data_IF_360386310782
#
_entry.id   IF_360386310782
#
_cell.length_a   1.000
_cell.length_b   1.000
_cell.length_c   1.000
_cell.angle_alpha   90.00
_cell.angle_beta   90.00
_cell.angle_gamma   90.00
#
_symmetry.space_group_name_H-M   'P 1'
#
loop_
_entity.id
_entity.type
_entity.pdbx_description
1 polymer ?
#
# COMPACT_ATOMS: atom_id res chain seq x y z
N UNK A 1 -23.32 0.57 -14.02
CA UNK A 1 -23.41 2.27 -13.97
C UNK A 1 -23.16 3.14 -12.58
N UNK A 2 -22.68 3.97 -12.14
CA UNK A 2 -22.48 4.89 -11.06
C UNK A 2 -23.84 5.38 -10.66
N UNK A 3 -24.22 5.19 -9.37
CA UNK A 3 -25.05 5.96 -8.74
C UNK A 3 -25.17 7.21 -8.20
N UNK A 4 -24.37 7.79 -9.27
CA UNK A 4 -23.90 9.32 -8.82
C UNK A 4 -25.20 10.27 -8.95
N UNK A 5 -25.56 11.29 -7.93
CA UNK A 5 -26.56 12.07 -8.53
C UNK A 5 -26.02 12.99 -10.02
N UNK A 6 -27.18 14.16 -10.55
CA UNK A 6 -26.91 14.51 -11.96
C UNK A 6 -25.27 15.75 -11.57
N UNK A 7 -25.89 16.24 -10.36
CA UNK A 7 -24.80 17.63 -9.85
C UNK A 7 -23.44 16.57 -9.62
N UNK A 8 -23.20 15.34 -9.39
CA UNK A 8 -21.79 15.14 -9.02
C UNK A 8 -21.28 14.51 -10.45
N UNK A 9 -22.54 14.08 -11.03
CA UNK A 9 -21.54 13.85 -12.36
C UNK A 9 -21.34 14.78 -13.40
N UNK A 10 -22.09 16.24 -13.49
CA UNK A 10 -21.93 17.71 -14.13
C UNK A 10 -20.11 18.08 -13.19
N UNK A 11 -20.48 17.74 -12.30
CA UNK A 11 -18.87 18.20 -11.43
C UNK A 11 -18.11 17.80 -11.85
N UNK A 12 -18.08 15.97 -12.01
CA UNK A 12 -17.12 15.13 -12.15
C UNK A 12 -16.93 15.61 -14.06
N UNK A 13 -17.38 16.07 -14.98
CA UNK A 13 -17.18 16.56 -16.00
C UNK A 13 -16.52 17.66 -16.41
N UNK A 14 -17.32 18.74 -15.87
CA UNK A 14 -16.19 19.87 -15.32
C UNK A 14 -15.00 19.72 -14.94
N UNK A 15 -14.43 19.32 -13.94
CA UNK A 15 -13.13 18.92 -13.81
C UNK A 15 -12.23 18.19 -14.90
N UNK A 16 -13.11 17.12 -15.29
CA UNK A 16 -12.28 16.63 -16.31
C UNK A 16 -12.06 17.46 -17.72
N UNK A 17 -12.99 18.43 -18.38
CA UNK A 17 -12.80 19.48 -19.15
C UNK A 17 -11.53 20.02 -18.60
N UNK A 18 -11.92 20.93 -17.39
CA UNK A 18 -10.27 21.91 -17.06
C UNK A 18 -9.57 21.53 -17.21
N UNK A 19 -9.04 19.73 -16.50
CA UNK A 19 -7.76 19.18 -16.53
C UNK A 19 -7.23 19.19 -18.14
N UNK A 20 -8.38 18.45 -18.68
CA UNK A 20 -8.21 18.55 -20.13
C UNK A 20 -7.77 19.83 -21.22
N UNK A 21 -8.28 20.92 -20.89
CA UNK A 21 -7.66 22.09 -21.47
C UNK A 21 -6.68 22.24 -20.51
N UNK A 22 -6.07 22.46 -19.41
CA UNK A 22 -4.93 22.45 -18.66
C UNK A 22 -3.94 22.19 -19.44
N UNK A 23 -3.99 20.63 -19.76
CA UNK A 23 -2.58 20.12 -20.45
C UNK A 23 -2.83 20.90 -21.41
N UNK A 24 -3.67 21.21 -22.61
CA UNK A 24 -3.73 21.44 -23.75
C UNK A 24 -3.26 22.98 -24.16
N UNK A 25 -3.09 23.67 -23.06
CA UNK A 25 -2.65 25.08 -22.89
C UNK A 25 -1.59 24.88 -22.23
N UNK A 26 -0.85 24.34 -21.60
CA UNK A 26 0.21 24.13 -21.12
C UNK A 26 -0.04 24.74 -19.94
N UNK A 27 -1.06 24.94 -19.21
CA UNK A 27 -1.47 25.85 -17.96
C UNK A 27 -0.60 25.16 -16.73
N UNK A 28 -0.78 26.27 -15.92
CA UNK A 28 0.09 25.48 -15.07
C UNK A 28 -0.71 25.44 -13.76
N UNK A 29 -2.31 25.91 -13.54
CA UNK A 29 -3.02 25.83 -12.73
C UNK A 29 -4.41 26.14 -13.42
N UNK A 30 -5.47 25.59 -12.57
CA UNK A 30 -7.20 25.49 -12.86
C UNK A 30 -7.14 27.05 -11.82
N UNK A 31 -7.80 27.83 -11.94
CA UNK A 31 -7.67 29.08 -10.51
C UNK A 31 -9.81 28.73 -10.71
N UNK A 32 -10.50 28.39 -9.42
CA UNK A 32 -12.06 28.44 -9.12
C UNK A 32 -12.17 29.62 -8.02
N UNK A 33 -13.40 30.03 -8.54
CA UNK A 33 -13.62 31.27 -7.77
C UNK A 33 -14.69 30.71 -6.11
N UNK A 34 -13.87 29.56 -5.85
CA UNK A 34 -14.81 29.04 -4.32
C UNK A 34 -14.01 30.26 -3.61
N UNK A 35 -15.48 30.82 -2.57
CA UNK A 35 -14.80 31.78 -1.74
C UNK A 35 -15.44 30.66 -0.17
N UNK A 36 -15.39 31.82 0.93
CA UNK A 36 -15.87 31.45 2.28
C UNK A 36 -17.37 30.86 2.50
N UNK A 37 -18.15 31.13 2.29
CA UNK A 37 -19.44 30.56 2.25
C UNK A 37 -19.39 29.37 1.52
N UNK A 38 -18.91 28.79 0.25
CA UNK A 38 -18.77 27.72 -0.22
C UNK A 38 -17.63 26.92 0.82
N UNK A 39 -16.89 27.14 1.64
CA UNK A 39 -16.30 26.17 2.33
C UNK A 39 -17.19 25.98 3.43
N UNK A 40 -17.76 27.28 4.51
CA UNK A 40 -18.45 26.34 4.85
C UNK A 40 -20.10 25.88 4.51
N UNK A 41 -20.38 25.48 3.61
CA UNK A 41 -21.21 24.64 2.89
C UNK A 41 -20.49 23.13 2.89
N UNK A 42 -19.46 23.20 2.58
CA UNK A 42 -18.71 22.02 2.18
C UNK A 42 -18.56 21.17 3.94
N UNK A 43 -18.22 22.12 4.59
CA UNK A 43 -17.76 21.68 6.01
C UNK A 43 -19.47 20.96 7.18
N UNK A 44 -20.24 22.19 6.71
CA UNK A 44 -21.62 21.57 7.04
C UNK A 44 -21.90 19.97 6.13
N UNK A 45 -21.89 19.95 4.74
CA UNK A 45 -21.95 18.73 3.94
C UNK A 45 -21.25 17.92 4.55
N UNK A 46 -19.93 17.59 5.00
CA UNK A 46 -19.18 17.19 5.43
C UNK A 46 -19.67 16.26 6.86
N UNK A 47 -19.84 17.26 7.91
CA UNK A 47 -20.37 17.46 8.86
C UNK A 47 -21.55 16.25 9.15
N UNK A 48 -22.51 16.79 8.16
CA UNK A 48 -24.04 16.00 7.94
C UNK A 48 -23.85 14.51 7.34
N UNK A 49 -22.71 13.90 6.91
CA UNK A 49 -22.37 13.22 6.71
C UNK A 49 -21.55 11.89 7.66
N UNK A 50 -21.13 12.45 8.61
CA UNK A 50 -20.49 11.87 9.74
C UNK A 50 -18.91 11.80 9.05
N UNK A 51 -18.49 12.74 8.55
CA UNK A 51 -17.17 12.75 8.21
C UNK A 51 -16.27 13.27 9.43
N UNK A 52 -15.16 12.63 9.33
CA UNK A 52 -14.17 13.07 10.72
C UNK A 52 -13.74 13.87 10.29
N UNK A 53 -12.48 14.04 11.05
CA UNK A 53 -11.13 16.01 10.89
C UNK A 53 -10.94 15.77 9.56
N UNK A 54 -10.66 15.09 8.80
CA UNK A 54 -10.10 15.00 7.24
C UNK A 54 -11.33 15.61 6.63
N UNK A 55 -12.53 15.08 6.75
CA UNK A 55 -13.64 15.68 6.26
C UNK A 55 -13.77 17.13 6.29
N UNK A 56 -13.80 17.75 7.88
CA UNK A 56 -13.89 19.27 8.74
C UNK A 56 -13.07 20.10 7.77
N UNK A 57 -11.89 19.44 7.12
CA UNK A 57 -10.48 20.40 6.65
C UNK A 57 -11.47 20.73 5.35
N UNK A 58 -12.36 20.88 4.80
CA UNK A 58 -12.85 21.36 3.96
C UNK A 58 -12.59 21.30 2.73
N UNK A 59 -12.60 22.19 1.82
CA UNK A 59 -12.09 22.50 0.78
C UNK A 59 -10.13 23.31 0.83
N UNK A 60 -9.52 22.23 0.10
CA UNK A 60 -8.57 22.93 0.41
C UNK A 60 -7.81 24.48 -0.83
N UNK A 61 -6.77 25.20 -0.40
CA UNK A 61 -6.66 26.67 -0.84
C UNK A 61 -6.09 25.90 -2.43
N UNK A 62 -5.47 24.69 -2.22
CA UNK A 62 -4.69 24.33 -2.93
C UNK A 62 -4.83 22.71 -3.21
N UNK A 63 -5.09 22.20 -4.26
CA UNK A 63 -5.77 20.70 -4.40
C UNK A 63 -5.03 20.22 -6.17
N UNK A 64 -3.96 19.67 -5.77
CA UNK A 64 -2.97 19.41 -7.58
C UNK A 64 -3.26 20.63 -7.91
N UNK A 65 -3.89 20.46 -9.48
CA UNK A 65 -3.49 21.53 -10.22
C UNK A 65 -4.53 22.74 -9.80
N UNK A 66 -5.82 22.20 -8.80
CA UNK A 66 -6.86 23.29 -8.74
C UNK A 66 -6.61 24.27 -7.35
N UNK A 67 -6.30 25.75 -7.82
CA UNK A 67 -6.19 26.37 -6.76
C UNK A 67 -7.24 27.09 -6.19
N UNK A 68 -7.16 27.83 -5.38
CA UNK A 68 -8.64 28.56 -4.71
C UNK A 68 -8.08 29.81 -4.22
N UNK A 69 -7.84 31.18 -4.79
CA UNK A 69 -7.23 32.23 -4.35
C UNK A 69 -7.97 33.10 -3.13
N UNK A 70 -9.64 32.34 -3.95
CA UNK A 70 -10.72 33.76 -2.38
C UNK A 70 -11.04 32.84 -1.78
N UNK A 71 -10.52 31.25 -0.96
CA UNK A 71 -11.02 30.53 -0.29
C UNK A 71 -11.59 30.94 1.01
N UNK A 72 -10.73 32.22 1.69
CA UNK A 72 -11.08 32.94 2.73
C UNK A 72 -11.80 34.58 2.55
N UNK A 73 -11.86 34.90 1.52
CA UNK A 73 -12.84 36.22 1.10
C UNK A 73 -14.61 35.48 1.50
N UNK A 74 -15.05 36.52 1.80
CA UNK A 74 -16.34 36.31 2.23
C UNK A 74 -17.24 37.04 0.79
N UNK A 75 -18.02 36.04 0.33
CA UNK A 75 -18.93 36.09 -0.74
C UNK A 75 -19.28 37.91 -0.66
N UNK A 76 -19.55 38.68 0.46
CA UNK A 76 -20.14 40.05 0.34
C UNK A 76 -18.79 40.99 -0.16
N UNK A 77 -17.75 40.81 0.26
CA UNK A 77 -16.60 41.61 -0.14
C UNK A 77 -16.09 41.94 -1.29
N UNK A 78 -16.35 40.27 -1.88
CA UNK A 78 -16.61 40.10 -3.19
C UNK A 78 -17.08 40.85 -4.46
N UNK A 79 -18.52 40.82 -3.23
CA UNK A 79 -19.47 41.51 -4.56
C UNK A 79 -19.21 42.97 -4.10
N UNK A 80 -18.87 43.69 -2.91
CA UNK A 80 -18.76 45.05 -3.23
C UNK A 80 -18.17 45.20 -3.47
N UNK A 81 -16.16 44.58 -3.93
CA UNK A 81 -15.36 45.17 -4.67
C UNK A 81 -15.75 45.12 -5.87
N UNK A 82 -16.35 43.95 -6.82
CA UNK A 82 -17.03 44.02 -7.89
C UNK A 82 -18.07 45.25 -8.45
N UNK A 83 -18.90 46.07 -7.72
CA UNK A 83 -19.36 47.07 -7.29
C UNK A 83 -18.99 48.64 -7.37
N UNK A 84 -17.49 48.55 -6.55
CA UNK A 84 -16.84 49.72 -6.77
C UNK A 84 -15.84 49.67 -8.10
N UNK A 85 -15.63 48.54 -8.54
CA UNK A 85 -14.59 48.43 -9.50
C UNK A 85 -15.87 48.08 -10.93
N UNK A 86 -17.05 48.60 -10.72
CA UNK A 86 -17.79 48.66 -11.62
C UNK A 86 -17.67 47.34 -12.79
N UNK A 87 -17.62 46.08 -12.21
CA UNK A 87 -17.78 44.78 -12.98
C UNK A 87 -18.69 44.62 -12.48
N UNK A 88 -19.55 44.03 -13.78
CA UNK A 88 -20.83 43.60 -14.26
C UNK A 88 -20.88 41.89 -13.83
N UNK A 89 -21.85 40.86 -13.11
CA UNK A 89 -21.74 39.83 -12.34
C UNK A 89 -22.42 38.95 -13.02
N UNK A 90 -23.11 37.99 -13.69
CA UNK A 90 -24.45 36.98 -13.76
C UNK A 90 -24.60 36.26 -12.58
N UNK A 91 -26.09 36.45 -12.15
CA UNK A 91 -26.36 35.30 -11.11
C UNK A 91 -27.00 34.29 -12.39
N UNK A 92 -26.60 32.71 -11.78
CA UNK A 92 -27.18 31.51 -11.98
C UNK A 92 -28.01 31.03 -11.55
N UNK A 93 -29.23 31.03 -12.54
CA UNK A 93 -31.11 30.56 -12.43
C UNK A 93 -30.74 29.20 -11.06
N UNK A 94 -30.32 28.69 -11.43
CA UNK A 94 -30.02 27.16 -11.36
C UNK A 94 -29.66 27.07 -9.61
N UNK A 95 -28.83 28.55 -9.12
CA UNK A 95 -28.58 28.54 -7.66
C UNK A 95 -29.92 28.98 -6.53
N UNK A 96 -31.69 28.77 -7.81
CA UNK A 96 -32.64 29.46 -6.73
C UNK A 96 -33.58 27.97 -6.66
N UNK A 97 -33.15 26.40 -7.43
CA UNK A 97 -33.79 25.35 -6.79
C UNK A 97 -32.94 24.74 -5.42
N UNK A 98 -33.99 24.74 -4.60
CA UNK A 98 -33.77 23.68 -3.40
C UNK A 98 -33.74 22.40 -3.35
N UNK A 99 -33.82 22.30 -4.19
CA UNK A 99 -33.36 20.56 -3.94
C UNK A 99 -32.43 19.67 -4.08
N UNK A 100 -31.52 20.71 -4.56
CA UNK A 100 -30.14 19.96 -4.00
C UNK A 100 -29.60 20.33 -2.68
N UNK A 101 -28.83 19.30 -2.07
CA UNK A 101 -28.38 19.60 -1.18
C UNK A 101 -28.23 20.65 -0.39
N UNK A 102 -26.78 21.05 -1.54
CA UNK A 102 -25.95 22.15 -1.32
C UNK A 102 -27.23 23.80 -1.18
N UNK A 103 -28.00 23.46 -1.74
CA UNK A 103 -28.61 24.84 -1.76
C UNK A 103 -29.42 24.86 -0.79
N UNK A 104 -29.90 23.69 -0.51
CA UNK A 104 -30.74 23.97 1.05
C UNK A 104 -29.82 24.16 2.06
N UNK A 105 -28.81 23.58 2.41
CA UNK A 105 -27.43 24.55 3.15
C UNK A 105 -27.67 26.05 2.95
N UNK A 106 -27.19 26.07 1.76
CA UNK A 106 -27.19 27.82 1.51
C UNK A 106 -28.39 28.76 2.03
N UNK A 107 -29.61 28.49 1.87
CA UNK A 107 -30.62 29.06 1.44
C UNK A 107 -31.68 28.54 3.10
N UNK A 108 -31.42 27.45 3.89
CA UNK A 108 -32.28 26.78 4.86
C UNK A 108 -31.22 27.12 6.13
N UNK A 109 -30.37 26.40 6.32
CA UNK A 109 -29.71 25.24 7.07
C UNK A 109 -28.52 26.92 7.37
N UNK A 110 -28.31 27.28 6.89
CA UNK A 110 -27.26 28.14 6.87
C UNK A 110 -27.45 29.51 7.52
N UNK A 111 -29.13 30.25 6.90
CA UNK A 111 -29.42 31.62 7.94
C UNK A 111 -30.40 30.78 8.96
N UNK A 112 -30.76 29.35 9.22
CA UNK A 112 -31.26 29.35 10.03
C UNK A 112 -30.19 29.33 11.01
N UNK A 113 -28.78 29.44 11.25
CA UNK A 113 -27.74 28.97 12.23
C UNK A 113 -27.11 30.46 12.20
N UNK A 114 -27.10 31.40 11.47
CA UNK A 114 -27.20 32.97 11.45
C UNK A 114 -27.32 33.18 12.65
N UNK A 115 -28.98 32.60 13.13
CA UNK A 115 -29.70 33.19 14.00
C UNK A 115 -29.13 32.50 15.56
N UNK A 116 -28.53 31.98 15.61
CA UNK A 116 -27.66 31.56 16.67
C UNK A 116 -26.35 32.08 16.91
N UNK A 117 -25.70 32.32 16.02
CA UNK A 117 -24.21 32.81 15.44
C UNK A 117 -24.36 33.50 14.52
N UNK A 118 -24.46 35.08 14.25
CA UNK A 118 -24.19 35.90 12.92
C UNK A 118 -23.13 35.76 12.09
N UNK A 119 -21.72 34.84 12.87
CA UNK A 119 -20.62 35.02 12.56
C UNK A 119 -20.10 33.37 12.00
N UNK A 120 -21.69 32.53 11.52
CA UNK A 120 -21.13 31.08 11.40
C UNK A 120 -20.29 30.72 10.18
N UNK A 121 -20.22 31.49 9.30
CA UNK A 121 -19.78 30.97 8.52
C UNK A 121 -18.03 31.23 8.23
N UNK A 122 -17.83 32.25 8.60
CA UNK A 122 -16.77 32.52 9.41
C UNK A 122 -16.14 31.41 10.19
N UNK A 123 -17.13 31.24 11.38
CA UNK A 123 -16.69 30.06 12.36
C UNK A 123 -16.33 28.77 11.87
N UNK A 124 -17.24 28.24 10.94
CA UNK A 124 -17.04 26.98 10.05
C UNK A 124 -15.76 26.77 9.06
N UNK A 125 -15.33 28.11 8.56
CA UNK A 125 -14.17 28.45 7.51
C UNK A 125 -12.97 28.35 8.52
N UNK A 126 -12.72 29.04 9.88
CA UNK A 126 -11.86 29.21 10.71
C UNK A 126 -11.68 27.25 11.48
N UNK A 127 -13.29 26.59 11.55
CA UNK A 127 -12.86 25.29 12.12
C UNK A 127 -12.16 24.05 10.68
N UNK A 128 -12.48 24.67 9.30
CA UNK A 128 -11.71 24.39 8.40
C UNK A 128 -10.45 24.31 8.06
N UNK A 129 -10.18 25.63 8.43
CA UNK A 129 -8.42 26.12 8.59
C UNK A 129 -7.64 25.06 9.29
N UNK A 130 -9.06 25.17 11.29
CA UNK A 130 -7.42 24.35 11.74
C UNK A 130 -7.75 23.10 11.69
N UNK A 131 -8.94 22.68 11.23
CA UNK A 131 -8.73 20.90 11.10
C UNK A 131 -7.79 20.68 9.88
N UNK A 132 -7.32 21.55 8.76
CA UNK A 132 -6.49 21.16 7.98
C UNK A 132 -5.25 21.30 8.47
N UNK A 133 -5.13 21.97 9.23
CA UNK A 133 -3.40 22.34 9.90
C UNK A 133 -2.89 20.84 10.71
N UNK A 134 -3.97 20.67 11.51
CA UNK A 134 -3.93 19.28 11.99
C UNK A 134 -3.49 18.45 11.50
N UNK A 135 -4.13 18.30 10.20
CA UNK A 135 -4.47 17.03 8.89
C UNK A 135 -3.06 17.42 8.45
N UNK A 136 -2.40 17.89 8.41
CA UNK A 136 -1.17 18.42 7.04
C UNK A 136 -0.26 17.81 8.03
N UNK A 137 -0.35 18.08 9.75
CA UNK A 137 1.23 17.58 10.55
C UNK A 137 0.81 15.68 10.14
N UNK A 138 0.08 15.33 10.57
CA UNK A 138 -0.98 14.08 10.93
C UNK A 138 -0.20 13.09 9.19
N UNK A 139 -0.22 13.99 8.05
CA UNK A 139 -0.27 13.32 6.90
C UNK A 139 1.20 13.82 6.70
N UNK A 140 2.02 14.25 7.19
CA UNK A 140 3.40 14.66 6.90
C UNK A 140 4.09 13.08 7.86
N UNK A 141 3.84 13.38 9.10
CA UNK A 141 4.22 12.32 10.32
C UNK A 141 3.92 10.87 9.83
N UNK A 142 3.06 10.33 9.21
CA UNK A 142 2.30 9.33 8.29
C UNK A 142 3.02 9.09 7.13
N UNK A 143 3.31 10.10 6.80
CA UNK A 143 4.44 10.24 5.24
C UNK A 143 5.64 9.68 5.94
N UNK A 144 6.09 10.52 6.85
CA UNK A 144 7.49 9.96 7.45
C UNK A 144 7.87 8.92 7.71
N UNK A 145 6.96 8.33 8.41
CA UNK A 145 6.84 6.86 8.89
C UNK A 145 6.55 5.63 7.99
N UNK A 146 5.97 5.73 6.55
CA UNK A 146 6.10 5.46 5.78
C UNK A 146 7.22 5.03 4.69
N UNK A 147 7.70 6.29 4.30
CA UNK A 147 9.47 6.22 3.97
C UNK A 147 10.23 5.34 4.61
N UNK A 148 10.23 5.46 6.18
CA UNK A 148 11.29 4.89 7.16
C UNK A 148 11.01 2.94 7.03
N UNK A 149 9.34 2.93 6.81
CA UNK A 149 9.27 1.66 7.42
C UNK A 149 8.61 0.54 6.71
N UNK A 150 8.19 1.25 4.78
CA UNK A 150 7.61 0.40 3.86
C UNK A 150 8.45 0.42 3.04
N UNK A 151 7.91 -0.71 2.23
CA UNK A 151 8.71 -0.94 1.22
C UNK A 151 7.37 -1.73 -0.30
N UNK A 152 7.90 -1.56 -1.59
CA UNK A 152 7.53 -2.36 -2.20
C UNK A 152 8.26 -3.47 -2.92
N UNK A 153 7.73 -4.77 -2.72
CA UNK A 153 8.26 -5.88 -3.55
C UNK A 153 7.51 -6.69 -4.28
N UNK A 154 7.70 -7.38 -5.30
CA UNK A 154 7.20 -8.38 -5.87
C UNK A 154 5.05 -7.97 -6.16
N UNK A 155 5.09 -6.76 -6.44
CA UNK A 155 3.50 -5.86 -6.48
C UNK A 155 2.80 -6.03 -5.06
N UNK A 156 3.46 -6.28 -3.62
CA UNK A 156 2.91 -5.94 -2.65
C UNK A 156 3.59 -4.90 -2.28
N UNK A 157 2.50 -4.27 -1.13
CA UNK A 157 3.24 -3.60 -0.20
C UNK A 157 2.99 -3.34 1.00
N UNK A 158 4.77 -3.77 1.78
CA UNK A 158 5.04 -4.40 3.00
C UNK A 158 5.21 -3.22 4.05
N UNK A 159 4.72 -2.92 5.11
CA UNK A 159 4.57 -2.11 6.33
C UNK A 159 5.17 -2.68 7.82
N UNK A 160 6.10 -2.25 8.15
CA UNK A 160 6.33 -3.12 9.45
C UNK A 160 5.64 -1.82 10.57
N UNK A 161 5.17 -2.73 11.48
CA UNK A 161 4.09 -2.08 12.46
C UNK A 161 4.41 -2.97 13.77
N UNK A 162 5.57 -2.99 13.85
CA UNK A 162 6.21 -3.37 15.04
C UNK A 162 5.71 -2.63 16.43
N UNK A 163 6.09 -1.28 15.82
CA UNK A 163 6.04 -0.42 16.95
C UNK A 163 4.96 0.15 17.10
N UNK A 164 3.44 0.10 16.59
CA UNK A 164 1.97 0.66 16.40
C UNK A 164 1.80 0.75 18.12
N UNK A 165 2.31 -0.10 18.44
CA UNK A 165 1.87 0.24 20.15
C UNK A 165 2.37 1.32 20.87
N UNK A 166 3.74 1.41 20.04
CA UNK A 166 4.40 2.84 20.83
C UNK A 166 3.97 4.10 20.20
N UNK A 167 3.30 4.43 19.06
CA UNK A 167 2.90 5.54 18.27
C UNK A 167 1.27 5.69 18.58
N UNK A 168 0.49 7.20 18.53
CA UNK A 168 0.08 8.12 18.48
C UNK A 168 -1.28 7.03 18.02
N UNK A 169 -2.54 6.37 18.49
CA UNK A 169 -3.87 6.13 17.59
C UNK A 169 -3.85 6.74 16.45
N UNK A 170 -3.97 8.11 16.17
CA UNK A 170 -4.41 9.23 15.64
C UNK A 170 -3.06 8.80 14.27
N UNK A 171 -1.65 8.65 14.73
CA UNK A 171 -0.85 8.66 13.91
C UNK A 171 -0.82 7.28 13.24
N UNK A 172 -1.14 6.11 13.96
CA UNK A 172 -0.99 4.82 13.47
C UNK A 172 -2.48 4.32 12.58
N UNK A 173 -3.57 4.99 13.09
CA UNK A 173 -4.80 5.15 12.08
C UNK A 173 -4.61 5.89 10.80
N UNK A 174 -3.55 7.04 10.61
CA UNK A 174 -3.28 8.01 9.29
C UNK A 174 -2.19 6.96 8.41
N UNK A 175 -1.36 6.32 8.78
CA UNK A 175 -0.72 5.41 8.53
C UNK A 175 -1.23 4.58 7.53
N UNK A 176 -2.09 3.69 8.54
CA UNK A 176 -2.84 2.50 7.28
C UNK A 176 -3.59 3.49 6.11
N UNK A 177 -4.26 4.69 6.37
CA UNK A 177 -4.93 5.04 5.62
C UNK A 177 -4.00 5.06 4.48
N UNK A 178 -3.34 5.90 4.77
CA UNK A 178 -1.97 6.34 3.35
C UNK A 178 -1.20 5.29 3.41
N UNK A 179 -1.31 4.74 3.89
CA UNK A 179 -0.59 3.00 3.14
C UNK A 179 -1.49 2.52 2.36
N UNK A 180 -2.82 2.14 2.68
CA UNK A 180 -4.05 1.84 1.63
C UNK A 180 -4.10 2.23 1.20
N UNK A 181 -3.90 3.94 0.18
CA UNK A 181 -4.44 5.02 -0.45
C UNK A 181 -2.77 4.58 -1.35
N UNK A 182 -1.65 4.79 -1.55
CA UNK A 182 -0.68 4.48 -2.05
C UNK A 182 -0.39 3.11 -2.29
N UNK A 183 -0.97 2.31 -2.27
CA UNK A 183 -1.01 0.91 -2.83
C UNK A 183 -1.99 0.57 -3.54
N UNK A 184 -3.32 1.15 -3.77
CA UNK A 184 -4.73 1.30 -4.53
C UNK A 184 -4.82 2.09 -4.84
N UNK A 185 -5.74 1.72 -6.33
CA UNK A 185 -6.32 2.72 -7.29
C UNK A 185 -7.83 3.67 -7.01
N UNK A 186 -8.29 4.20 -7.74
CA UNK A 186 -9.20 5.33 -7.31
C UNK A 186 -10.48 4.35 -7.49
N UNK A 187 -10.13 3.13 -7.89
CA UNK A 187 -11.94 1.85 -8.49
C UNK A 187 -11.29 0.94 -7.23
N UNK A 188 -10.75 0.87 -6.33
CA UNK A 188 -10.78 0.20 -5.65
C UNK A 188 -11.44 -0.12 -4.18
N UNK A 189 -12.33 1.56 -3.98
CA UNK A 189 -12.66 1.54 -2.72
C UNK A 189 -12.43 2.69 -1.71
N UNK A 190 -12.83 2.68 -0.91
CA UNK A 190 -12.51 3.30 0.46
C UNK A 190 -12.19 2.64 1.88
N UNK A 191 -11.34 2.93 2.45
CA UNK A 191 -11.50 2.47 3.71
C UNK A 191 -12.64 2.87 4.60
N UNK A 192 -13.49 2.06 5.13
CA UNK A 192 -14.34 2.78 6.42
C UNK A 192 -13.99 2.27 7.50
N UNK A 193 -14.13 3.00 8.79
CA UNK A 193 -13.82 3.05 10.12
C UNK A 193 -13.99 1.51 10.20
N UNK A 194 -14.29 0.82 10.40
CA UNK A 194 -14.95 -1.13 10.14
C UNK A 194 -13.32 -1.55 10.05
N UNK A 195 -13.25 -1.27 8.61
CA UNK A 195 -11.74 -1.48 7.98
C UNK A 195 -10.28 -1.30 8.87
N UNK A 196 -10.21 0.26 9.48
CA UNK A 196 -9.51 0.87 10.12
C UNK A 196 -9.22 -0.32 11.33
N UNK A 197 -10.29 -0.25 12.42
CA UNK A 197 -10.55 -1.06 13.51
C UNK A 197 -10.28 -2.28 13.58
N UNK A 198 -10.30 -2.96 12.29
CA UNK A 198 -9.96 -4.36 12.03
C UNK A 198 -8.27 -4.67 11.69
N UNK A 199 -7.82 -3.84 10.85
CA UNK A 199 -6.43 -3.95 10.81
C UNK A 199 -5.56 -3.62 12.44
N UNK A 200 -5.90 -2.47 13.03
CA UNK A 200 -5.45 -2.20 14.19
C UNK A 200 -5.50 -3.46 15.09
N UNK A 201 -6.91 -3.92 15.14
CA UNK A 201 -6.94 -5.32 15.89
C UNK A 201 -6.09 -6.45 15.31
N UNK A 202 -6.23 -6.45 14.02
CA UNK A 202 -4.86 -7.58 13.42
C UNK A 202 -3.90 -7.04 13.74
N UNK A 203 -3.18 -6.30 13.83
CA UNK A 203 -1.70 -5.75 14.55
C UNK A 203 -1.81 -6.16 15.85
N UNK A 204 -2.59 -5.52 16.79
CA UNK A 204 -2.66 -6.34 17.88
C UNK A 204 -2.38 -7.24 18.37
N UNK A 205 -3.46 -8.15 17.79
CA UNK A 205 -3.64 -9.37 18.15
C UNK A 205 -2.41 -10.22 17.51
N UNK A 206 -1.56 -9.88 16.95
CA UNK A 206 -0.21 -10.41 16.46
C UNK A 206 0.32 -11.77 15.82
N UNK A 207 -1.28 -12.06 15.27
CA UNK A 207 -0.72 -13.81 15.02
C UNK A 207 -1.24 -13.89 13.88
N UNK A 208 0.98 -13.96 13.37
CA UNK A 208 1.00 -14.30 11.85
C UNK A 208 0.51 -15.00 10.89
N UNK A 209 -0.14 -15.09 10.25
CA UNK A 209 -0.90 -15.65 8.82
C UNK A 209 -2.52 -15.36 9.04
N UNK A 210 -2.97 -14.56 9.42
CA UNK A 210 -4.21 -14.02 9.64
C UNK A 210 -3.98 -12.77 8.85
N UNK A 211 -5.37 -13.14 8.01
CA UNK A 211 -5.73 -12.02 6.60
C UNK A 211 -6.82 -11.39 6.51
N UNK A 212 -6.77 -10.01 6.43
CA UNK A 212 -8.08 -9.08 6.53
C UNK A 212 -8.39 -8.90 4.82
N UNK A 213 -9.70 -9.13 4.71
CA UNK A 213 -10.31 -8.58 3.10
C UNK A 213 -10.72 -7.45 3.20
N UNK A 214 -10.01 -6.38 2.65
CA UNK A 214 -10.26 -4.70 2.26
C UNK A 214 -10.88 -4.63 1.08
N UNK A 215 -11.16 -3.55 0.70
CA UNK A 215 -12.11 -3.18 -0.71
C UNK A 215 -10.49 -3.34 -1.96
N UNK A 216 -10.84 -4.39 -2.41
CA UNK A 216 -10.07 -3.95 -3.67
C UNK A 216 -8.70 -5.22 -3.78
N UNK A 217 -8.12 -5.41 -2.09
CA UNK A 217 -6.56 -6.14 -1.81
C UNK A 217 -7.49 -6.75 -0.65
N UNK A 218 -5.98 -7.36 -0.08
CA UNK A 218 -5.73 -8.16 0.78
C UNK A 218 -5.07 -7.88 1.82
N UNK A 219 -5.02 -7.85 3.21
CA UNK A 219 -4.05 -7.48 3.71
C UNK A 219 -3.72 -8.62 4.76
N UNK A 220 -2.03 -9.33 4.99
CA UNK A 220 -1.98 -10.57 5.80
C UNK A 220 -0.82 -9.33 6.71
N UNK A 221 -1.04 -9.74 8.00
CA UNK A 221 -0.10 -9.98 9.29
C UNK A 221 0.78 -11.13 9.50
N UNK A 222 1.88 -11.08 9.25
CA UNK A 222 2.78 -11.50 9.86
C UNK A 222 4.17 -11.21 10.01
N UNK A 223 4.69 -11.59 11.33
CA UNK A 223 6.00 -11.45 12.00
C UNK A 223 6.22 -9.63 12.37
N UNK A 224 5.31 -9.01 12.35
CA UNK A 224 5.58 -7.58 12.99
C UNK A 224 5.38 -6.80 11.28
N UNK A 225 5.04 -7.65 10.54
CA UNK A 225 4.89 -6.55 9.33
C UNK A 225 3.40 -7.17 8.38
N UNK A 226 2.72 -5.56 8.10
CA UNK A 226 1.63 -5.81 7.67
C UNK A 226 1.83 -5.46 6.06
N UNK A 227 1.36 -6.64 5.37
CA UNK A 227 0.88 -6.60 3.46
C UNK A 227 0.13 -6.39 2.92
N UNK A 228 0.15 -5.70 1.92
CA UNK A 228 -1.38 -5.50 1.16
C UNK A 228 -1.02 -5.89 -0.13
N UNK A 229 -1.90 -6.81 -0.38
CA UNK A 229 -1.75 -7.40 -2.14
C UNK A 229 -2.83 -7.97 -2.81
N UNK A 230 -3.05 -7.87 -3.94
CA UNK A 230 -4.23 -7.79 -4.64
C UNK A 230 -4.31 -9.17 -4.57
N UNK A 231 -5.73 -10.04 -4.55
CA UNK A 231 -6.27 -11.28 -4.95
C UNK A 231 -5.81 -11.99 -5.87
N UNK A 232 -4.92 -12.94 -6.18
CA UNK A 232 -4.45 -13.52 -7.12
C UNK A 232 -3.22 -13.17 -7.86
N UNK A 233 -2.17 -12.09 -7.29
CA UNK A 233 -0.55 -12.04 -7.16
C UNK A 233 -0.08 -12.57 -6.13
N UNK A 234 -0.56 -13.80 -5.10
CA UNK A 234 0.28 -13.92 -3.88
C UNK A 234 1.55 -14.94 -4.63
N UNK A 235 0.75 -15.66 -5.64
CA UNK A 235 1.97 -16.14 -6.14
C UNK A 235 2.88 -16.05 -7.59
N UNK A 236 4.28 -16.48 -7.71
CA UNK A 236 5.03 -15.89 -8.63
C UNK A 236 4.24 -16.01 -10.12
N UNK A 237 4.25 -14.93 -11.01
CA UNK A 237 3.26 -15.03 -11.99
C UNK A 237 3.85 -16.51 -12.95
N UNK A 238 4.82 -17.05 -13.00
CA UNK A 238 5.63 -17.67 -13.51
C UNK A 238 6.39 -18.21 -12.67
N UNK A 239 6.26 -19.85 -12.22
CA UNK A 239 6.58 -20.87 -11.81
C UNK A 239 7.95 -21.51 -12.31
N UNK A 240 9.27 -21.52 -12.04
CA UNK A 240 10.55 -21.70 -12.49
C UNK A 240 10.55 -23.49 -11.82
N UNK A 241 11.08 -23.52 -13.08
CA UNK A 241 11.58 -24.99 -12.58
C UNK A 241 12.69 -25.32 -14.11
N UNK A 242 13.46 -25.99 -13.49
CA UNK A 242 14.74 -26.52 -14.20
C UNK A 242 15.40 -27.54 -14.02
N UNK A 243 16.14 -27.96 -15.01
CA UNK A 243 16.65 -29.45 -14.21
C UNK A 243 18.58 -28.61 -14.59
N UNK A 244 18.94 -28.98 -13.48
CA UNK A 244 20.52 -28.85 -12.94
C UNK A 244 21.21 -30.51 -13.44
N UNK A 245 22.08 -29.93 -14.54
CA UNK A 245 23.04 -31.08 -14.53
C UNK A 245 24.33 -30.94 -13.73
N UNK A 246 24.69 -32.40 -13.60
CA UNK A 246 26.33 -32.28 -12.80
C UNK A 246 26.98 -33.08 -13.07
N UNK A 247 28.29 -32.43 -13.44
CA UNK A 247 28.99 -30.91 -12.90
C UNK A 247 28.14 -30.00 -14.16
N UNK A 248 27.84 -28.62 -13.60
CA UNK A 248 26.96 -27.85 -14.93
C UNK A 248 26.68 -26.56 -13.98
N UNK A 249 26.06 -25.74 -14.81
CA UNK A 249 25.23 -24.24 -14.44
C UNK A 249 23.77 -24.06 -15.08
N UNK A 250 23.21 -23.17 -14.67
CA UNK A 250 21.79 -22.68 -14.73
C UNK A 250 21.61 -21.35 -14.37
N UNK A 251 21.52 -20.51 -15.67
CA UNK A 251 20.58 -19.20 -15.29
C UNK A 251 19.31 -18.77 -14.35
N UNK A 252 19.31 -18.13 -13.16
CA UNK A 252 18.26 -18.20 -12.13
C UNK A 252 17.11 -17.29 -12.98
N UNK A 253 15.90 -16.59 -12.95
CA UNK A 253 15.23 -16.13 -13.17
C UNK A 253 15.71 -14.49 -12.82
N UNK A 254 16.46 -14.18 -11.59
CA UNK A 254 16.57 -12.92 -11.22
C UNK A 254 18.16 -12.75 -11.96
N UNK A 255 18.54 -13.36 -12.84
CA UNK A 255 19.62 -13.56 -14.03
C UNK A 255 20.69 -13.84 -13.14
N UNK A 256 20.70 -14.22 -12.00
CA UNK A 256 22.19 -14.83 -11.41
C UNK A 256 22.15 -16.46 -11.68
N UNK A 257 23.70 -16.95 -11.65
CA UNK A 257 23.92 -17.90 -12.55
C UNK A 257 24.42 -19.07 -11.05
N UNK A 258 23.67 -20.13 -11.04
CA UNK A 258 24.09 -21.51 -10.20
C UNK A 258 24.98 -22.04 -10.77
N UNK A 259 25.81 -22.49 -10.30
CA UNK A 259 27.03 -23.36 -10.39
C UNK A 259 26.72 -24.55 -9.78
N UNK A 260 27.14 -26.20 -10.07
CA UNK A 260 27.28 -26.83 -9.53
C UNK A 260 28.20 -27.68 -9.85
N UNK A 261 29.42 -27.69 -8.93
CA UNK A 261 30.60 -28.92 -9.20
C UNK A 261 30.13 -29.97 -8.65
N UNK A 262 31.48 -30.99 -8.70
CA UNK A 262 31.77 -32.25 -8.14
C UNK A 262 33.40 -32.29 -7.30
N UNK A 263 33.28 -31.97 -6.13
CA UNK A 263 34.67 -32.02 -4.99
C UNK A 263 35.13 -33.79 -4.22
N UNK A 264 36.13 -34.21 -4.81
CA UNK A 264 36.46 -35.35 -4.18
C UNK A 264 37.47 -35.43 -3.18
N UNK A 265 36.79 -36.04 -2.13
CA UNK A 265 37.96 -35.71 -0.83
C UNK A 265 37.24 -35.30 0.49
N UNK A 266 37.81 -34.26 1.42
CA UNK A 266 37.47 -33.59 2.35
C UNK A 266 36.34 -32.71 1.88
N UNK A 267 34.99 -32.50 2.55
CA UNK A 267 34.11 -31.42 3.07
C UNK A 267 34.34 -30.06 2.81
N UNK A 268 34.08 -29.77 1.53
CA UNK A 268 34.64 -27.93 1.77
C UNK A 268 33.84 -26.97 2.32
N UNK A 269 34.13 -26.27 2.84
CA UNK A 269 34.01 -25.04 3.68
C UNK A 269 33.36 -23.87 2.74
N UNK A 270 31.91 -24.15 2.73
CA UNK A 270 31.04 -23.32 1.78
C UNK A 270 31.40 -21.91 2.43
N UNK A 271 31.68 -20.75 1.13
CA UNK A 271 30.91 -19.40 1.69
C UNK A 271 29.52 -18.85 1.64
N UNK A 272 29.52 -17.18 2.09
CA UNK A 272 28.51 -17.25 1.86
C UNK A 272 27.07 -17.07 0.70
N UNK A 273 27.64 -17.46 -0.49
CA UNK A 273 26.81 -17.81 -1.37
C UNK A 273 26.91 -19.33 -1.76
N UNK A 274 27.26 -20.16 -1.29
CA UNK A 274 27.58 -21.28 -1.26
C UNK A 274 26.97 -22.45 -0.64
N UNK A 275 26.57 -23.88 -1.00
CA UNK A 275 25.88 -24.53 -0.23
C UNK A 275 26.38 -25.94 -0.63
N UNK A 276 27.15 -26.88 0.46
CA UNK A 276 27.67 -28.16 0.01
C UNK A 276 26.90 -29.16 0.50
N UNK A 277 26.51 -30.44 -0.06
CA UNK A 277 25.59 -31.27 -0.18
C UNK A 277 26.37 -33.07 -0.25
N UNK A 278 26.43 -33.63 0.11
CA UNK A 278 27.12 -34.88 0.09
C UNK A 278 25.92 -35.32 -1.24
N UNK A 279 27.07 -36.39 -2.60
CA UNK A 279 26.40 -37.00 -3.99
C UNK A 279 25.90 -37.89 -3.18
N UNK A 280 26.18 -38.40 -2.74
CA UNK A 280 25.77 -39.90 -1.98
C UNK A 280 24.05 -40.09 -1.52
N UNK A 281 24.31 -38.73 -0.73
CA UNK A 281 22.60 -38.37 -1.18
C UNK A 281 21.72 -37.95 -2.08
N UNK A 282 21.82 -37.93 -2.56
CA UNK A 282 21.13 -37.22 -3.75
C UNK A 282 20.85 -38.75 -4.62
N UNK A 283 19.46 -38.82 -4.70
CA UNK A 283 19.05 -39.92 -5.48
C UNK A 283 18.31 -39.67 -6.59
N UNK A 284 18.23 -38.86 -7.38
CA UNK A 284 17.48 -38.13 -8.13
C UNK A 284 17.92 -37.33 -9.79
N UNK A 285 17.53 -37.00 -10.19
CA UNK A 285 17.38 -35.34 -10.98
C UNK A 285 17.66 -34.19 -9.78
N UNK A 286 18.14 -33.32 -10.12
CA UNK A 286 18.86 -31.83 -9.36
C UNK A 286 17.61 -31.37 -10.50
N UNK A 287 16.56 -30.75 -9.52
CA UNK A 287 15.98 -29.59 -10.06
C UNK A 287 16.09 -27.92 -9.49
N UNK A 288 15.77 -27.24 -9.93
CA UNK A 288 15.96 -25.87 -9.38
C UNK A 288 14.24 -25.58 -9.58
N UNK A 289 14.20 -24.88 -8.50
CA UNK A 289 11.95 -24.64 -8.81
C UNK A 289 12.12 -24.10 -7.79
N UNK A 290 10.41 -23.66 -7.90
CA UNK A 290 9.97 -22.80 -6.78
C UNK A 290 9.13 -24.12 -6.04
N UNK A 291 8.54 -24.10 -4.59
CA UNK A 291 8.07 -25.03 -3.95
C UNK A 291 6.68 -25.64 -4.57
N UNK A 292 6.77 -27.42 -4.23
CA UNK A 292 5.55 -27.97 -4.20
C UNK A 292 5.01 -28.44 -3.14
N UNK A 293 3.84 -28.43 -3.10
CA UNK A 293 3.21 -29.72 -1.78
C UNK A 293 3.89 -30.91 -1.49
N UNK A 294 4.07 -30.98 -0.42
CA UNK A 294 5.14 -32.48 -0.13
C UNK A 294 6.37 -32.53 0.18
N UNK A 295 7.39 -31.36 -0.31
CA UNK A 295 8.50 -30.90 -0.34
C UNK A 295 8.91 -31.30 1.36
N UNK A 296 10.09 -31.78 1.55
CA UNK A 296 10.89 -31.91 3.03
C UNK A 296 12.01 -30.93 2.70
N UNK A 297 12.46 -30.44 4.39
CA UNK A 297 14.09 -30.01 4.57
C UNK A 297 14.37 -30.30 5.81
N UNK A 298 15.02 -31.01 5.58
CA UNK A 298 16.47 -31.97 6.42
C UNK A 298 16.62 -30.17 7.53
N UNK A 299 16.62 -30.64 8.69
CA UNK A 299 17.43 -29.62 9.66
C UNK A 299 19.27 -30.32 9.98
N UNK A 300 19.91 -28.77 10.18
CA UNK A 300 21.14 -29.21 10.37
C UNK A 300 21.52 -30.46 11.06
N UNK A 301 20.66 -30.92 12.17
CA UNK A 301 20.80 -32.37 12.33
C UNK A 301 20.75 -33.57 12.00
N UNK A 302 20.10 -33.18 10.96
CA UNK A 302 19.99 -34.21 9.82
C UNK A 302 17.63 -35.18 10.14
N UNK A 303 17.24 -33.98 10.91
CA UNK A 303 16.24 -34.59 10.65
C UNK A 303 15.12 -33.87 9.48
N UNK A 304 14.51 -34.49 9.15
CA UNK A 304 13.51 -34.62 8.34
C UNK A 304 12.20 -33.68 8.65
N UNK A 305 11.81 -32.49 8.50
CA UNK A 305 10.17 -31.52 8.68
C UNK A 305 10.05 -31.52 6.84
N UNK A 306 8.68 -31.08 7.39
CA UNK A 306 8.07 -30.16 6.01
C UNK A 306 8.52 -29.07 5.98
N UNK A 307 8.68 -28.77 4.49
CA UNK A 307 9.45 -27.84 3.42
C UNK A 307 8.16 -26.59 4.70
N UNK A 308 7.44 -26.34 4.46
CA UNK A 308 6.27 -25.04 5.36
C UNK A 308 6.49 -25.19 6.65
N UNK A 309 6.83 -26.24 7.43
CA UNK A 309 6.87 -25.94 8.78
C UNK A 309 8.25 -25.56 8.87
N UNK A 310 9.39 -25.76 8.28
CA UNK A 310 11.01 -24.78 8.25
C UNK A 310 10.52 -23.69 7.80
N UNK A 311 9.94 -23.08 6.90
CA UNK A 311 9.60 -21.75 6.06
C UNK A 311 9.06 -20.90 7.44
N UNK A 312 8.27 -21.38 8.09
CA UNK A 312 7.49 -20.82 9.63
C UNK A 312 8.56 -20.29 10.27
N UNK A 313 9.32 -21.66 11.05
CA UNK A 313 10.32 -21.15 11.78
C UNK A 313 11.64 -20.12 11.29
N UNK A 314 11.69 -20.45 10.25
CA UNK A 314 12.55 -19.03 9.52
C UNK A 314 11.60 -17.48 9.75
N UNK A 315 10.13 -17.62 9.87
CA UNK A 315 9.79 -16.39 10.26
C UNK A 315 9.54 -15.95 8.28
N UNK A 316 9.56 -16.76 7.54
CA UNK A 316 9.21 -16.12 5.89
C UNK A 316 7.69 -16.06 6.22
N UNK A 317 7.01 -15.13 5.48
CA UNK A 317 5.97 -14.46 5.49
C UNK A 317 5.11 -15.64 4.28
N UNK A 318 3.82 -15.84 4.21
CA UNK A 318 3.19 -16.58 3.37
C UNK A 318 3.61 -16.01 2.07
N UNK A 319 3.27 -14.81 1.32
CA UNK A 319 2.94 -14.11 0.53
C UNK A 319 4.87 -14.34 -0.68
N UNK A 320 6.08 -14.44 0.56
CA UNK A 320 6.87 -14.65 0.08
C UNK A 320 7.39 -16.40 -0.49
N UNK A 321 6.70 -17.00 0.58
CA UNK A 321 6.86 -19.11 0.63
C UNK A 321 6.86 -19.50 -0.91
N UNK A 322 6.28 -18.50 -2.06
CA UNK A 322 6.04 -18.92 -3.11
C UNK A 322 7.24 -18.35 -4.53
N UNK A 323 7.47 -17.55 -3.97
CA UNK A 323 8.42 -17.51 -5.04
C UNK A 323 10.30 -17.60 -4.61
N UNK A 324 10.13 -18.27 -3.50
CA UNK A 324 11.62 -18.73 -2.88
C UNK A 324 11.73 -20.13 -4.20
N UNK A 325 13.09 -20.01 -4.81
CA UNK A 325 14.13 -21.05 -5.10
C UNK A 325 14.52 -22.00 -4.43
N UNK A 326 14.54 -23.51 -4.85
CA UNK A 326 14.79 -24.58 -4.23
C UNK A 326 16.06 -25.00 -5.04
N UNK A 327 17.00 -25.86 -4.48
CA UNK A 327 17.65 -26.81 -5.18
C UNK A 327 17.04 -28.28 -4.85
N UNK A 328 16.32 -28.93 -5.31
CA UNK A 328 15.37 -30.64 -4.75
C UNK A 328 16.63 -31.74 -5.53
N UNK A 329 16.05 -32.50 -5.18
CA UNK A 329 15.96 -34.18 -5.52
C UNK A 329 15.09 -34.65 -5.20
N UNK A 330 13.65 -35.09 -6.43
CA UNK A 330 12.60 -35.00 -5.99
C UNK A 330 11.72 -34.29 -4.81
N UNK A 331 10.75 -34.58 -4.07
CA UNK A 331 10.80 -33.71 -3.19
C UNK A 331 11.50 -33.11 -1.33
N UNK A 332 12.93 -34.15 -1.55
CA UNK A 332 13.69 -33.21 -1.04
C UNK A 332 14.65 -32.39 -1.31
N UNK A 333 14.49 -31.16 -0.14
CA UNK A 333 15.39 -30.18 -0.65
C UNK A 333 16.41 -30.08 -0.12
N UNK A 334 17.75 -29.45 -1.01
CA UNK A 334 18.71 -29.90 -0.50
C UNK A 334 19.30 -28.45 -0.64
N UNK A 335 18.83 -27.47 -0.96
CA UNK A 335 19.39 -25.87 -0.55
C UNK A 335 17.76 -24.50 -0.59
N UNK A 336 17.30 -24.35 0.14
CA UNK A 336 16.60 -22.72 0.30
C UNK A 336 17.78 -21.37 0.16
N UNK A 337 17.35 -21.40 -1.45
CA UNK A 337 19.07 -20.64 -1.92
C UNK A 337 18.40 -18.97 -1.32
N UNK A 338 19.70 -18.11 -0.86
CA UNK A 338 19.57 -16.97 0.09
C UNK A 338 19.08 -17.37 1.29
N UNK A 339 18.90 -18.97 1.93
CA UNK A 339 18.74 -18.98 3.25
C UNK A 339 19.77 -19.88 3.66
N UNK A 340 19.54 -21.29 4.34
CA UNK A 340 20.07 -22.59 4.76
C UNK A 340 20.05 -23.92 3.67
N UNK A 341 21.45 -24.15 3.23
CA UNK A 341 21.62 -25.93 2.87
C UNK A 341 20.74 -26.52 4.06
N UNK A 342 20.72 -27.49 3.54
CA UNK A 342 19.95 -29.20 4.06
C UNK A 342 20.83 -29.93 4.79
N UNK A 343 20.87 -29.92 6.28
CA UNK A 343 21.76 -30.74 7.04
C UNK A 343 21.51 -32.23 6.76
N UNK A 344 22.72 -33.07 7.13
CA UNK A 344 22.67 -34.44 7.37
C UNK A 344 23.41 -34.85 8.81
N UNK A 345 22.85 -36.06 9.47
CA UNK A 345 23.36 -36.99 10.37
C UNK A 345 25.12 -36.76 11.03
N UNK A 346 25.77 -37.46 10.10
CA UNK A 346 27.41 -37.16 10.03
C UNK A 346 27.99 -37.00 8.89
N UNK A 347 29.58 -36.33 8.60
CA UNK A 347 30.52 -36.19 7.34
C UNK A 347 30.97 -37.26 7.44
N UNK A 348 30.75 -38.88 8.24
CA UNK A 348 31.56 -39.70 8.06
C UNK A 348 31.56 -40.64 6.79
N UNK A 349 32.30 -40.95 6.32
CA UNK A 349 31.86 -41.88 5.11
C UNK A 349 31.77 -41.06 3.43
N UNK A 350 31.81 -39.67 3.78
CA UNK A 350 31.41 -39.19 2.21
C UNK A 350 32.57 -38.80 1.60
N UNK A 351 32.58 -39.22 0.14
CA UNK A 351 34.24 -39.07 -0.36
C UNK A 351 33.86 -38.18 -1.26
N UNK A 352 32.43 -38.00 -1.72
CA UNK A 352 32.21 -36.58 -3.36
C UNK A 352 31.24 -35.62 -2.29
N UNK A 353 31.05 -34.55 -3.20
CA UNK A 353 30.12 -33.58 -2.14
C UNK A 353 29.95 -32.99 -3.73
N UNK A 354 28.92 -32.35 -3.88
CA UNK A 354 28.21 -31.26 -4.53
C UNK A 354 28.68 -29.98 -3.97
N UNK A 355 29.19 -29.15 -4.22
CA UNK A 355 29.49 -27.46 -4.48
C UNK A 355 28.37 -27.00 -5.35
N UNK A 356 27.13 -26.01 -4.73
CA UNK A 356 26.47 -25.21 -5.26
C UNK A 356 27.05 -23.83 -4.99
N UNK A 357 27.32 -23.01 -6.17
CA UNK A 357 27.62 -21.59 -5.74
C UNK A 357 27.09 -20.88 -6.53
N UNK A 358 26.79 -19.81 -6.20
CA UNK A 358 25.66 -18.08 -6.58
C UNK A 358 26.63 -17.23 -7.03
N UNK A 359 26.98 -16.87 -8.28
CA UNK A 359 27.41 -15.91 -8.57
C UNK A 359 26.59 -14.63 -9.57
N UNK A 360 26.57 -13.44 -9.20
CA UNK A 360 25.54 -12.48 -10.32
C UNK A 360 26.47 -12.74 -12.24
N UNK A 361 25.26 -12.86 -12.26
CA UNK A 361 25.01 -12.53 -13.80
C UNK A 361 25.98 -11.74 -14.38
N UNK A 362 27.04 -11.61 -15.21
CA UNK A 362 27.64 -10.84 -15.59
C UNK A 362 26.50 -9.51 -16.33
N UNK A 363 26.46 -8.62 -16.47
CA UNK A 363 25.86 -7.93 -17.27
C UNK A 363 26.62 -7.82 -18.78
#
# INVERSE_FOLDING_TARGET
QEKISVEEAARKLRYQVLRENCQKLNAVAIVTGHHQDDQAETVLMNLLRGAGTRGLRGMQTRNGLIVRPFLDAARKDMEDYCRQQGIVWCTDSSNECTDYRRNSIRKELLPMLEKYNPQIRRALANTAYLAAQDQELLEELANNYLRKNSLVKNGAFTLCVKDFSEIALALSTRVLILAFQNYTKENDGQLERKHIEALLQLIKKGQSGRTLNLPGVRAEYAYGYLTIYRPGEEEPKEKFAAVLTVPGELQLPDGRILTVTVIKGDKPIPARNQAVYPRSLVTGIIEVRNRKNGDRFRTKNGYAKKLKEYLIDLKIPKTERGSLLLICSGSDVLWVIDKQAAGWKSDAGFQEWLLFALTEGGK
#
